data_IF_174577236042
#
_entry.id   IF_174577236042
#
_cell.length_a   1.000
_cell.length_b   1.000
_cell.length_c   1.000
_cell.angle_alpha   90.00
_cell.angle_beta   90.00
_cell.angle_gamma   90.00
#
_symmetry.space_group_name_H-M   'P 1'
#
loop_
_entity.id
_entity.type
_entity.pdbx_description
1 polymer ?
#
# COMPACT_ATOMS: atom_id res chain seq x y z
N UNK A 1 -9.83 -9.82 -2.16
CA UNK A 1 -11.35 -10.47 -2.70
C UNK A 1 -12.40 -9.51 -2.50
N UNK A 2 -12.57 -9.69 -3.71
CA UNK A 2 -14.33 -8.54 -4.18
C UNK A 2 -15.23 -10.27 -4.01
N UNK A 3 -16.00 -9.56 -3.80
CA UNK A 3 -17.44 -10.74 -3.05
C UNK A 3 -18.84 -9.94 -3.95
N UNK A 4 -19.12 -10.74 -4.88
CA UNK A 4 -20.73 -10.50 -5.58
C UNK A 4 -21.59 -11.30 -4.96
N UNK A 5 -22.77 -11.23 -5.06
CA UNK A 5 -23.66 -11.96 -4.55
C UNK A 5 -24.37 -12.02 -5.96
N UNK A 6 -24.71 -13.08 -6.88
CA UNK A 6 -25.79 -13.48 -7.66
C UNK A 6 -26.73 -14.52 -7.40
N UNK A 7 -27.90 -13.58 -7.66
CA UNK A 7 -29.22 -13.60 -6.95
C UNK A 7 -30.27 -14.01 -8.26
N UNK A 8 -31.41 -14.75 -8.36
CA UNK A 8 -32.34 -14.76 -9.43
C UNK A 8 -33.87 -14.00 -8.80
N UNK A 9 -34.10 -13.29 -9.64
CA UNK A 9 -35.73 -12.11 -9.12
C UNK A 9 -36.97 -13.18 -9.84
N UNK A 10 -37.50 -13.71 -8.90
CA UNK A 10 -39.20 -14.08 -9.05
C UNK A 10 -39.99 -13.22 -8.93
N UNK A 11 -41.28 -13.26 -9.90
CA UNK A 11 -42.45 -12.79 -9.71
C UNK A 11 -43.17 -13.31 -9.88
N UNK A 12 -44.31 -13.86 -9.00
CA UNK A 12 -45.65 -14.83 -8.96
C UNK A 12 -46.79 -13.74 -9.64
N UNK A 13 -47.52 -14.36 -10.24
CA UNK A 13 -48.69 -15.66 -9.30
C UNK A 13 -48.76 -16.50 -11.22
N UNK A 14 -48.77 -17.99 -10.28
CA UNK A 14 -50.27 -19.10 -10.56
C UNK A 14 -50.49 -19.63 -11.43
N UNK A 15 -50.13 -21.19 -11.34
CA UNK A 15 -51.12 -22.30 -11.99
C UNK A 15 -50.21 -22.89 -13.15
N UNK A 16 -50.78 -24.36 -13.15
CA UNK A 16 -50.00 -25.94 -13.33
C UNK A 16 -49.84 -26.35 -14.97
N UNK A 17 -49.00 -25.87 -15.76
CA UNK A 17 -49.25 -26.99 -16.72
C UNK A 17 -47.87 -27.17 -17.20
N UNK A 18 -47.73 -28.72 -17.37
CA UNK A 18 -46.38 -29.57 -18.01
C UNK A 18 -46.16 -28.43 -19.54
N UNK A 19 -44.87 -27.29 -19.22
CA UNK A 19 -44.25 -27.13 -20.23
C UNK A 19 -42.63 -26.90 -19.62
N UNK A 20 -42.08 -28.18 -20.78
CA UNK A 20 -40.50 -27.49 -21.03
C UNK A 20 -40.45 -25.88 -20.69
N UNK A 21 -40.01 -25.23 -19.81
CA UNK A 21 -39.40 -24.07 -19.78
C UNK A 21 -38.40 -24.29 -19.77
N UNK A 22 -37.66 -23.36 -21.38
CA UNK A 22 -36.09 -23.18 -21.18
C UNK A 22 -36.65 -22.06 -19.99
N UNK A 23 -35.87 -22.30 -18.88
CA UNK A 23 -35.64 -21.15 -17.65
C UNK A 23 -34.11 -20.57 -18.37
N UNK A 24 -34.55 -19.29 -19.12
CA UNK A 24 -32.96 -18.57 -19.06
C UNK A 24 -33.50 -17.81 -17.74
N UNK A 25 -31.80 -18.73 -16.78
CA UNK A 25 -32.06 -17.73 -15.15
C UNK A 25 -31.60 -16.37 -15.64
N UNK A 26 -31.87 -15.30 -15.47
CA UNK A 26 -31.70 -13.92 -15.38
C UNK A 26 -31.04 -13.96 -13.91
N UNK A 27 -29.46 -13.62 -14.14
CA UNK A 27 -28.96 -13.79 -13.09
C UNK A 27 -28.28 -11.83 -12.79
N UNK A 28 -28.57 -11.79 -11.68
CA UNK A 28 -28.43 -10.32 -11.01
C UNK A 28 -26.89 -10.45 -10.37
N UNK A 29 -26.25 -9.36 -10.73
CA UNK A 29 -24.86 -9.16 -10.30
C UNK A 29 -24.52 -8.30 -8.73
N UNK A 30 -24.51 -8.32 -7.75
CA UNK A 30 -25.07 -7.36 -6.94
C UNK A 30 -23.04 -7.14 -6.31
N UNK A 31 -23.22 -5.86 -5.95
CA UNK A 31 -21.39 -5.65 -5.33
C UNK A 31 -21.82 -4.53 -4.23
N UNK A 32 -21.14 -4.13 -3.66
CA UNK A 32 -21.17 -3.63 -2.09
C UNK A 32 -20.87 -2.27 -2.90
N UNK A 33 -21.04 -1.31 -2.08
CA UNK A 33 -20.73 0.23 -2.64
C UNK A 33 -19.08 0.59 -2.91
N UNK A 34 -18.13 -0.34 -1.69
CA UNK A 34 -16.70 -0.31 -1.57
C UNK A 34 -16.10 -1.28 -2.92
N UNK A 35 -16.93 -1.67 -3.74
CA UNK A 35 -16.60 -2.77 -5.01
C UNK A 35 -16.78 -2.34 -6.44
N UNK A 36 -17.97 -1.46 -5.95
CA UNK A 36 -18.55 -1.37 -7.16
C UNK A 36 -17.76 -0.70 -8.62
N UNK A 37 -16.36 0.15 -7.89
CA UNK A 37 -15.48 1.38 -8.77
C UNK A 37 -14.62 0.12 -9.73
N UNK A 38 -14.19 -1.66 -8.58
CA UNK A 38 -13.66 -2.46 -9.63
C UNK A 38 -14.45 -3.18 -10.19
N UNK A 39 -15.32 -2.83 -9.80
CA UNK A 39 -16.90 -4.00 -11.05
C UNK A 39 -16.78 -3.09 -12.47
N UNK A 40 -17.39 -1.91 -12.25
CA UNK A 40 -17.35 -0.86 -13.47
C UNK A 40 -16.29 -0.86 -14.22
N UNK A 41 -14.94 -0.96 -13.40
CA UNK A 41 -13.92 -0.87 -14.50
C UNK A 41 -13.59 -2.35 -15.44
N UNK A 42 -14.22 -3.32 -14.75
CA UNK A 42 -13.92 -4.48 -15.45
C UNK A 42 -15.09 -5.15 -16.12
N UNK A 43 -15.65 -4.72 -16.02
CA UNK A 43 -17.38 -3.87 -17.23
C UNK A 43 -16.66 -3.48 -18.24
N UNK A 44 -16.09 -2.19 -17.96
CA UNK A 44 -15.59 -1.56 -19.06
C UNK A 44 -13.89 -1.90 -20.23
N UNK A 45 -13.29 -2.99 -19.30
CA UNK A 45 -12.70 -3.68 -19.81
C UNK A 45 -13.35 -5.01 -20.65
N UNK A 46 -14.29 -5.50 -20.46
CA UNK A 46 -14.64 -6.77 -21.39
C UNK A 46 -15.49 -6.14 -22.18
N UNK A 47 -16.32 -4.71 -22.13
CA UNK A 47 -17.08 -4.17 -23.16
C UNK A 47 -15.80 -4.34 -24.08
N UNK A 48 -15.22 -3.30 -24.01
CA UNK A 48 -13.50 -2.73 -24.60
C UNK A 48 -12.99 -3.89 -25.69
N UNK A 49 -12.48 -5.07 -24.66
CA UNK A 49 -12.37 -6.30 -25.10
C UNK A 49 -13.21 -7.08 -26.20
N UNK A 50 -14.39 -6.76 -25.83
CA UNK A 50 -15.33 -7.75 -26.96
C UNK A 50 -15.44 -6.72 -27.96
N UNK A 51 -15.20 -5.16 -27.90
CA UNK A 51 -15.47 -4.46 -29.26
C UNK A 51 -13.79 -4.34 -30.00
N UNK A 52 -13.05 -4.71 -29.47
CA UNK A 52 -11.72 -4.99 -30.19
C UNK A 52 -11.04 -6.31 -30.37
N UNK A 53 -11.72 -6.92 -30.83
CA UNK A 53 -11.02 -8.47 -31.29
C UNK A 53 -9.78 -8.69 -30.99
N UNK A 54 -8.90 -9.25 -30.11
CA UNK A 54 -7.66 -9.68 -29.80
C UNK A 54 -6.71 -8.54 -30.13
N UNK A 55 -6.79 -7.00 -30.69
CA UNK A 55 -5.60 -6.45 -30.50
C UNK A 55 -4.56 -5.84 -29.36
N UNK A 56 -5.68 -6.46 -28.17
CA UNK A 56 -5.37 -6.16 -27.05
C UNK A 56 -4.70 -7.11 -25.96
N UNK A 57 -3.67 -7.09 -25.47
CA UNK A 57 -3.38 -7.99 -24.40
C UNK A 57 -4.18 -8.44 -23.49
N UNK A 58 -4.84 -9.68 -23.19
CA UNK A 58 -5.73 -9.66 -22.00
C UNK A 58 -5.03 -9.67 -20.97
N UNK A 59 -3.32 -9.70 -20.89
CA UNK A 59 -2.60 -9.43 -19.47
C UNK A 59 -2.49 -8.03 -19.27
N UNK A 60 -3.13 -7.25 -19.62
CA UNK A 60 -3.31 -5.63 -19.42
C UNK A 60 -4.31 -4.83 -19.00
N UNK A 61 -5.34 -5.88 -18.78
CA UNK A 61 -6.94 -6.20 -17.91
C UNK A 61 -6.16 -6.30 -17.10
N UNK A 62 -7.73 -5.82 -15.76
CA UNK A 62 -8.10 -5.60 -14.82
C UNK A 62 -7.82 -7.06 -13.85
N UNK A 63 -8.61 -7.35 -14.11
CA UNK A 63 -9.51 -8.84 -13.94
C UNK A 63 -8.23 -10.39 -14.04
N UNK A 64 -7.71 -10.69 -12.76
CA UNK A 64 -6.66 -12.26 -13.42
C UNK A 64 -7.32 -13.46 -13.58
N UNK A 65 -8.35 -13.51 -12.58
CA UNK A 65 -8.90 -14.56 -12.65
C UNK A 65 -10.06 -14.31 -11.81
N UNK A 66 -11.54 -15.47 -11.93
CA UNK A 66 -13.07 -15.16 -11.07
C UNK A 66 -13.20 -16.42 -11.07
N UNK A 67 -13.64 -16.82 -9.75
CA UNK A 67 -13.93 -18.34 -9.72
C UNK A 67 -15.33 -18.30 -8.96
N UNK A 68 -16.51 -18.58 -9.06
CA UNK A 68 -17.82 -18.64 -8.45
C UNK A 68 -17.67 -19.74 -7.44
N UNK A 69 -18.47 -19.07 -6.40
CA UNK A 69 -18.04 -20.33 -4.81
C UNK A 69 -19.56 -19.99 -4.33
N UNK A 70 -19.87 -21.53 -4.40
CA UNK A 70 -20.92 -21.75 -3.63
C UNK A 70 -20.59 -22.05 -2.19
N UNK A 71 -21.58 -20.96 -1.11
CA UNK A 71 -21.74 -21.04 0.23
C UNK A 71 -22.97 -21.49 0.48
N UNK A 72 -22.96 -22.51 1.51
CA UNK A 72 -23.78 -22.85 2.16
C UNK A 72 -24.75 -21.96 2.95
N UNK A 73 -25.86 -21.92 2.68
CA UNK A 73 -26.35 -20.87 3.72
C UNK A 73 -27.27 -21.81 5.03
N UNK A 74 -27.99 -20.99 5.90
CA UNK A 74 -28.04 -21.84 6.93
C UNK A 74 -29.80 -21.28 6.71
N UNK A 75 -30.65 -22.40 6.14
CA UNK A 75 -32.11 -22.05 5.28
C UNK A 75 -32.81 -23.55 5.28
N UNK A 76 -33.91 -23.74 5.22
CA UNK A 76 -34.51 -24.61 4.65
C UNK A 76 -35.31 -23.85 3.61
N UNK A 77 -35.41 -24.11 2.40
CA UNK A 77 -36.25 -23.83 1.38
C UNK A 77 -34.79 -24.41 -0.54
N UNK A 78 -34.84 -24.04 -1.26
CA UNK A 78 -34.22 -24.32 -2.84
C UNK A 78 -33.36 -24.10 -2.41
N UNK A 79 -32.37 -24.71 -2.91
CA UNK A 79 -30.36 -24.83 -3.06
C UNK A 79 -30.05 -23.18 -3.05
N UNK A 80 -30.61 -22.80 -4.13
CA UNK A 80 -30.43 -21.86 -4.89
C UNK A 80 -30.74 -20.33 -4.18
N UNK A 81 -31.91 -20.67 -3.45
CA UNK A 81 -32.34 -19.55 -2.37
C UNK A 81 -31.53 -19.41 -1.06
N UNK A 82 -31.20 -20.49 -0.52
CA UNK A 82 -30.80 -20.72 0.46
C UNK A 82 -29.20 -20.43 0.30
N UNK A 83 -28.27 -20.71 -0.84
CA UNK A 83 -26.92 -20.94 -1.01
C UNK A 83 -26.22 -20.00 -1.94
N UNK A 84 -25.95 -19.03 -1.32
CA UNK A 84 -25.34 -17.34 -2.57
C UNK A 84 -24.43 -18.26 -2.78
N UNK A 85 -24.10 -17.72 -4.51
CA UNK A 85 -23.48 -17.70 -5.18
C UNK A 85 -22.46 -16.30 -4.91
N UNK A 86 -21.10 -16.41 -4.99
CA UNK A 86 -20.37 -15.66 -4.74
C UNK A 86 -19.34 -15.74 -5.58
N UNK A 87 -19.08 -14.37 -6.89
CA UNK A 87 -18.11 -14.14 -7.16
C UNK A 87 -17.08 -13.55 -6.39
N UNK A 88 -15.70 -14.77 -6.48
CA UNK A 88 -14.21 -14.20 -6.22
C UNK A 88 -13.17 -14.20 -7.39
N UNK A 89 -12.60 -12.80 -7.07
CA UNK A 89 -11.96 -12.06 -8.08
C UNK A 89 -10.94 -11.86 -7.87
N UNK A 90 -9.62 -12.12 -8.40
CA UNK A 90 -8.27 -11.80 -8.22
C UNK A 90 -8.02 -10.51 -9.10
N UNK A 91 -7.67 -9.55 -8.56
CA UNK A 91 -7.25 -8.08 -9.73
C UNK A 91 -5.70 -7.83 -8.91
N UNK A 92 -4.99 -7.13 -10.51
CA UNK A 92 -4.25 -6.50 -10.53
C UNK A 92 -4.09 -4.92 -10.42
N UNK A 93 -3.89 -4.44 -8.77
CA UNK A 93 -3.89 -3.06 -8.66
C UNK A 93 -3.40 -1.94 -9.48
N UNK A 94 -2.13 -2.51 -10.29
CA UNK A 94 -1.38 -1.59 -10.66
C UNK A 94 -2.22 -1.62 -12.63
N UNK A 95 -2.97 -2.37 -13.12
CA UNK A 95 -3.68 -2.17 -13.80
C UNK A 95 -4.97 -1.38 -14.08
N UNK A 96 -5.31 -0.68 -12.67
CA UNK A 96 -5.93 0.49 -12.72
C UNK A 96 -5.99 2.04 -13.67
N UNK A 97 -4.32 2.14 -13.60
CA UNK A 97 -3.95 3.14 -14.09
C UNK A 97 -3.09 2.96 -14.74
N UNK A 98 -3.02 4.50 -15.44
CA UNK A 98 -2.23 4.67 -16.98
C UNK A 98 -0.86 3.93 -16.91
N UNK A 99 0.31 4.32 -15.64
CA UNK A 99 1.43 4.69 -15.17
C UNK A 99 1.84 2.93 -15.04
N UNK A 100 1.07 2.27 -13.94
CA UNK A 100 0.83 0.73 -13.47
C UNK A 100 0.98 0.49 -14.52
N UNK A 101 0.24 0.46 -15.46
CA UNK A 101 -0.37 -0.16 -17.03
C UNK A 101 1.08 -0.44 -17.52
N UNK A 102 1.80 0.83 -17.97
CA UNK A 102 2.98 1.04 -18.63
C UNK A 102 4.10 0.13 -17.93
N UNK A 103 4.18 0.18 -16.30
CA UNK A 103 5.10 -0.63 -15.91
C UNK A 103 5.10 -1.84 -16.08
N UNK A 104 3.65 -2.81 -15.68
CA UNK A 104 3.69 -4.11 -16.55
C UNK A 104 3.78 -4.16 -17.84
N UNK A 105 3.67 -3.47 -18.71
CA UNK A 105 3.74 -4.02 -20.04
C UNK A 105 5.41 -4.08 -20.22
N UNK A 106 5.82 -2.95 -19.64
CA UNK A 106 7.60 -3.10 -19.81
C UNK A 106 8.24 -4.30 -18.97
N UNK A 107 7.29 -4.95 -18.34
CA UNK A 107 8.02 -5.94 -17.36
C UNK A 107 7.50 -6.94 -17.93
N UNK A 108 6.37 -7.45 -19.04
CA UNK A 108 6.25 -8.32 -19.75
C UNK A 108 6.37 -8.19 -21.22
N UNK A 109 7.15 -7.26 -21.91
CA UNK A 109 7.75 -6.79 -22.82
C UNK A 109 9.33 -7.47 -22.44
N UNK A 110 9.89 -7.21 -21.68
CA UNK A 110 11.31 -7.46 -21.24
C UNK A 110 11.30 -9.38 -20.82
N UNK A 111 10.02 -9.62 -20.44
CA UNK A 111 10.08 -11.35 -20.33
C UNK A 111 9.99 -12.03 -21.50
N UNK A 112 8.83 -11.60 -22.42
CA UNK A 112 8.61 -11.80 -23.64
C UNK A 112 9.98 -12.06 -24.86
N UNK A 113 10.46 -10.62 -24.26
CA UNK A 113 12.05 -10.71 -25.19
C UNK A 113 12.91 -11.42 -24.95
N UNK A 114 12.84 -12.23 -23.70
CA UNK A 114 13.94 -12.86 -23.33
C UNK A 114 13.59 -14.17 -23.67
N UNK A 115 12.36 -14.58 -23.63
CA UNK A 115 11.46 -15.71 -24.13
C UNK A 115 11.46 -16.07 -25.66
N UNK A 116 11.69 -14.86 -26.60
CA UNK A 116 11.90 -14.67 -27.52
C UNK A 116 13.28 -14.91 -28.42
N UNK A 117 14.66 -14.58 -27.33
CA UNK A 117 15.80 -14.90 -27.56
C UNK A 117 16.35 -16.11 -27.42
N UNK A 118 15.11 -16.90 -26.59
CA UNK A 118 15.19 -17.96 -25.94
C UNK A 118 15.36 -18.76 -26.91
N UNK A 119 14.37 -18.51 -27.47
CA UNK A 119 13.41 -19.30 -28.68
C UNK A 119 14.01 -19.09 -30.18
N UNK A 120 14.56 -18.04 -30.25
CA UNK A 120 15.50 -17.68 -31.85
C UNK A 120 17.11 -16.93 -31.37
N UNK A 121 17.47 -17.98 -30.59
CA UNK A 121 19.07 -17.84 -30.65
C UNK A 121 19.66 -16.29 -31.48
N UNK A 122 19.37 -17.19 -32.63
CA UNK A 122 19.93 -16.25 -34.10
C UNK A 122 19.78 -15.12 -33.60
N UNK A 123 18.85 -14.30 -32.87
CA UNK A 123 18.35 -13.06 -33.24
C UNK A 123 19.93 -12.02 -32.08
N UNK A 124 20.64 -13.20 -31.31
CA UNK A 124 21.86 -12.53 -30.98
C UNK A 124 23.26 -12.53 -31.11
N UNK A 125 23.04 -12.99 -32.59
CA UNK A 125 24.44 -13.27 -33.63
C UNK A 125 24.84 -11.21 -33.88
N UNK A 126 23.87 -10.26 -34.09
CA UNK A 126 24.60 -9.08 -34.27
C UNK A 126 25.33 -8.31 -32.80
N UNK A 127 24.96 -9.08 -31.45
CA UNK A 127 25.65 -8.79 -30.31
C UNK A 127 27.31 -9.37 -30.58
N UNK A 128 27.09 -10.90 -30.93
CA UNK A 128 28.37 -11.15 -30.70
C UNK A 128 29.21 -11.03 -32.02
N UNK A 129 28.86 -10.92 -33.27
CA UNK A 129 29.57 -10.38 -34.44
C UNK A 129 30.28 -8.75 -33.97
N UNK A 130 29.69 -7.20 -33.48
CA UNK A 130 30.18 -7.09 -33.06
C UNK A 130 31.18 -6.85 -31.88
N UNK A 131 31.03 -7.89 -30.57
CA UNK A 131 32.01 -8.11 -29.94
C UNK A 131 33.27 -9.05 -30.02
N UNK A 132 33.11 -9.21 -31.46
CA UNK A 132 34.66 -10.19 -32.09
C UNK A 132 34.35 -11.35 -31.09
N UNK A 133 33.61 -12.10 -31.20
CA UNK A 133 33.23 -13.33 -29.88
C UNK A 133 32.54 -14.63 -30.75
N UNK A 134 32.68 -14.34 -32.37
CA UNK A 134 32.11 -15.73 -33.03
C UNK A 134 32.33 -17.04 -32.79
N UNK A 135 33.46 -17.41 -32.57
CA UNK A 135 33.46 -18.54 -31.80
C UNK A 135 32.83 -19.12 -31.10
N UNK A 136 32.52 -18.23 -29.63
CA UNK A 136 31.63 -18.92 -28.48
C UNK A 136 30.15 -18.53 -28.98
N UNK A 137 29.87 -17.81 -29.74
CA UNK A 137 28.67 -18.15 -30.44
C UNK A 137 28.38 -19.29 -30.99
N UNK A 138 29.09 -19.68 -31.48
CA UNK A 138 29.00 -21.10 -32.93
C UNK A 138 28.74 -22.21 -31.51
N UNK A 139 29.50 -22.15 -30.76
CA UNK A 139 29.89 -23.06 -29.57
C UNK A 139 28.22 -23.27 -28.99
N UNK A 140 27.71 -22.00 -28.63
CA UNK A 140 26.22 -22.26 -27.47
C UNK A 140 25.52 -22.23 -28.20
N UNK A 141 25.37 -21.92 -29.72
CA UNK A 141 24.06 -22.08 -30.84
C UNK A 141 24.30 -23.24 -31.03
N UNK A 142 25.63 -24.66 -31.03
CA UNK A 142 25.03 -25.64 -31.35
C UNK A 142 24.78 -26.97 -30.25
N UNK A 143 25.26 -26.21 -29.09
CA UNK A 143 24.98 -26.88 -27.79
C UNK A 143 23.06 -26.76 -27.65
N UNK A 144 22.81 -25.31 -28.23
CA UNK A 144 21.05 -24.89 -27.87
C UNK A 144 20.40 -25.73 -29.23
N UNK A 145 21.10 -25.97 -30.32
CA UNK A 145 20.09 -26.79 -31.46
C UNK A 145 20.34 -27.89 -31.03
N UNK A 146 21.24 -28.80 -30.28
CA UNK A 146 21.55 -29.91 -29.98
C UNK A 146 20.17 -30.32 -29.03
N UNK A 147 20.29 -29.97 -28.00
CA UNK A 147 19.66 -29.65 -26.99
C UNK A 147 18.03 -29.90 -27.23
N UNK A 148 17.95 -29.12 -28.04
CA UNK A 148 16.20 -28.86 -28.53
C UNK A 148 16.55 -30.19 -29.61
N UNK A 149 16.67 -30.64 -30.30
CA UNK A 149 16.86 -31.70 -31.24
C UNK A 149 16.59 -32.88 -30.30
N UNK A 150 17.12 -33.35 -29.11
CA UNK A 150 16.89 -34.51 -28.26
C UNK A 150 15.61 -33.97 -27.40
N UNK A 151 15.29 -33.11 -27.37
CA UNK A 151 13.76 -32.45 -26.58
C UNK A 151 12.59 -32.76 -27.23
N UNK A 152 12.98 -32.69 -28.73
CA UNK A 152 11.82 -33.13 -29.85
C UNK A 152 12.16 -34.38 -29.90
N UNK A 153 12.77 -35.17 -29.93
CA UNK A 153 12.87 -36.55 -30.12
C UNK A 153 12.43 -37.39 -28.64
N UNK A 154 12.36 -36.87 -27.47
CA UNK A 154 12.02 -37.56 -26.08
C UNK A 154 10.39 -37.20 -26.37
N UNK A 155 9.76 -36.37 -27.13
CA UNK A 155 8.37 -36.02 -26.99
C UNK A 155 7.70 -36.68 -28.35
N UNK A 156 8.43 -38.06 -29.28
CA UNK A 156 8.15 -38.95 -30.02
C UNK A 156 7.51 -38.80 -31.45
N UNK A 157 6.78 -37.69 -31.68
CA UNK A 157 6.44 -37.06 -32.76
C UNK A 157 7.34 -35.72 -33.07
N UNK A 158 8.29 -36.13 -33.91
CA UNK A 158 9.07 -35.02 -34.05
C UNK A 158 8.19 -33.71 -35.00
N UNK A 159 7.43 -33.85 -36.16
CA UNK A 159 6.86 -32.90 -36.99
C UNK A 159 5.37 -32.04 -35.98
N UNK A 160 5.26 -33.09 -34.80
CA UNK A 160 3.53 -32.05 -33.66
C UNK A 160 5.01 -31.15 -33.13
N UNK A 161 6.09 -31.58 -32.20
CA UNK A 161 6.56 -30.88 -32.01
C UNK A 161 7.25 -29.96 -32.14
N UNK A 162 7.43 -29.75 -33.24
CA UNK A 162 7.86 -28.75 -34.43
C UNK A 162 7.31 -27.84 -34.57
N UNK A 163 6.10 -28.52 -34.79
CA UNK A 163 4.74 -27.42 -35.24
C UNK A 163 4.42 -26.62 -33.62
N UNK A 164 4.14 -27.26 -32.60
CA UNK A 164 4.10 -26.94 -31.53
C UNK A 164 5.25 -25.48 -31.14
N UNK A 165 6.15 -25.76 -31.60
CA UNK A 165 7.29 -25.21 -31.46
C UNK A 165 7.29 -23.65 -32.20
N UNK A 166 6.90 -23.55 -33.64
CA UNK A 166 6.47 -22.92 -34.21
C UNK A 166 5.14 -21.66 -34.22
N UNK A 167 4.21 -23.01 -33.17
CA UNK A 167 3.17 -21.69 -32.35
C UNK A 167 3.49 -21.54 -31.45
N UNK A 168 4.58 -21.76 -30.91
CA UNK A 168 4.69 -20.97 -29.43
C UNK A 168 5.78 -19.51 -29.69
N UNK A 169 6.79 -19.71 -30.93
CA UNK A 169 6.86 -18.76 -31.42
C UNK A 169 5.98 -17.60 -32.25
N UNK A 170 5.24 -17.77 -33.19
CA UNK A 170 3.79 -17.19 -33.42
C UNK A 170 3.35 -16.46 -32.38
N UNK A 171 2.80 -17.48 -31.00
CA UNK A 171 1.75 -16.44 -30.11
C UNK A 171 2.51 -15.34 -28.94
N UNK A 172 4.08 -15.99 -29.27
CA UNK A 172 4.97 -14.82 -28.49
C UNK A 172 5.29 -13.77 -29.28
N UNK A 173 5.29 -13.47 -30.88
CA UNK A 173 5.20 -12.36 -31.42
C UNK A 173 3.89 -11.84 -31.67
N UNK A 174 2.33 -12.64 -31.72
CA UNK A 174 1.92 -11.85 -31.74
C UNK A 174 1.37 -10.94 -30.45
N UNK A 175 2.00 -11.63 -28.77
CA UNK A 175 1.45 -10.98 -27.59
C UNK A 175 2.40 -10.00 -27.40
N UNK A 176 3.68 -9.63 -28.50
CA UNK A 176 4.83 -8.61 -27.96
C UNK A 176 4.17 -7.47 -28.66
N UNK A 177 3.64 -7.56 -30.13
CA UNK A 177 2.46 -6.70 -31.01
C UNK A 177 1.67 -6.25 -30.23
N UNK A 178 0.63 -7.07 -29.55
CA UNK A 178 -0.53 -6.96 -28.81
C UNK A 178 0.24 -6.10 -27.46
N UNK A 179 1.06 -6.18 -27.12
CA UNK A 179 1.53 -5.52 -25.62
C UNK A 179 2.15 -4.46 -26.27
N UNK A 180 1.89 -3.85 -27.38
CA UNK A 180 2.41 -2.25 -27.92
C UNK A 180 1.24 -1.46 -27.43
N UNK A 181 -0.10 -1.84 -27.89
CA UNK A 181 -1.23 -1.00 -27.78
C UNK A 181 -1.58 -1.41 -26.32
N UNK A 182 -2.36 0.09 -25.34
CA UNK A 182 -2.18 -0.51 -23.80
C UNK A 182 -3.96 0.43 -23.74
N UNK A 183 -5.08 -0.34 -23.51
CA UNK A 183 -6.07 0.32 -22.96
C UNK A 183 -6.52 1.51 -22.50
N UNK A 184 -7.42 2.39 -23.06
CA UNK A 184 -7.26 3.61 -22.17
C UNK A 184 -7.45 3.64 -20.69
N UNK A 185 -6.98 4.19 -19.95
CA UNK A 185 -6.33 4.08 -18.68
C UNK A 185 -7.18 5.03 -17.60
N UNK A 186 -7.46 5.47 -16.64
CA UNK A 186 -7.86 6.86 -15.70
C UNK A 186 -6.64 7.03 -15.67
N UNK A 187 -6.05 8.17 -16.00
CA UNK A 187 -4.78 9.37 -15.44
C UNK A 187 -5.09 8.85 -14.04
N UNK A 188 -4.25 8.47 -13.18
CA UNK A 188 -3.90 8.82 -12.21
C UNK A 188 -2.60 9.52 -12.23
N UNK A 189 -3.36 11.02 -12.28
CA UNK A 189 -2.11 12.00 -12.17
C UNK A 189 -1.55 11.46 -11.06
N UNK A 190 -0.02 10.39 -10.70
CA UNK A 190 0.90 10.83 -9.54
C UNK A 190 1.14 12.14 -9.14
N UNK A 191 0.33 12.18 -7.81
CA UNK A 191 0.53 13.63 -7.23
C UNK A 191 2.35 14.34 -7.43
N UNK A 192 2.23 15.54 -8.33
CA UNK A 192 3.75 15.17 -9.16
C UNK A 192 3.84 16.41 -7.94
N UNK A 193 4.71 15.41 -7.20
CA UNK A 193 5.00 16.01 -5.40
C UNK A 193 5.77 17.31 -5.69
N UNK A 194 6.07 17.96 -5.25
CA UNK A 194 7.00 19.40 -5.61
C UNK A 194 8.03 18.76 -4.54
N UNK A 195 9.43 18.66 -5.26
CA UNK A 195 9.94 17.95 -4.47
C UNK A 195 10.47 19.43 -3.64
N UNK A 196 10.10 20.53 -3.54
CA UNK A 196 10.52 21.61 -2.72
C UNK A 196 9.50 21.71 -2.09
N UNK A 197 8.67 20.50 -1.69
CA UNK A 197 7.63 21.05 -0.39
C UNK A 197 8.15 19.35 0.58
N UNK A 198 8.20 19.82 1.30
CA UNK A 198 8.80 18.56 2.75
C UNK A 198 7.74 18.66 4.02
N UNK A 199 6.81 17.97 4.24
CA UNK A 199 5.61 17.88 5.99
C UNK A 199 6.66 17.68 6.25
N UNK A 200 7.23 18.20 7.46
CA UNK A 200 7.78 18.16 8.69
C UNK A 200 7.38 17.31 9.98
N UNK A 201 7.51 16.86 10.55
CA UNK A 201 6.55 16.14 11.75
C UNK A 201 7.56 16.07 13.42
N UNK A 202 7.06 17.06 14.28
CA UNK A 202 8.11 16.86 15.56
C UNK A 202 7.52 16.16 16.72
N UNK A 203 7.84 15.41 17.57
CA UNK A 203 7.57 14.47 18.50
C UNK A 203 7.64 15.08 20.00
N UNK A 204 6.94 15.49 20.97
CA UNK A 204 7.54 16.03 22.24
C UNK A 204 6.97 15.51 23.25
N UNK A 205 7.33 15.63 24.50
CA UNK A 205 6.56 15.63 25.25
C UNK A 205 4.87 16.59 25.91
N UNK A 206 4.90 17.14 25.89
CA UNK A 206 3.55 18.05 25.74
C UNK A 206 2.45 17.77 24.50
N UNK A 207 3.05 17.99 23.32
CA UNK A 207 2.04 17.35 22.49
C UNK A 207 2.57 16.23 21.49
N UNK A 208 2.22 15.41 21.22
CA UNK A 208 2.48 13.89 20.90
C UNK A 208 3.08 14.04 19.42
N UNK A 209 2.57 15.13 18.50
CA UNK A 209 2.49 15.57 16.98
C UNK A 209 2.12 17.16 17.03
N UNK A 210 3.47 17.73 16.16
CA UNK A 210 2.96 18.87 15.42
C UNK A 210 4.02 19.08 14.18
N UNK A 211 3.06 19.13 13.13
CA UNK A 211 3.48 19.48 11.79
C UNK A 211 3.75 21.03 10.88
N UNK A 212 4.60 20.83 10.26
CA UNK A 212 5.03 22.04 9.52
C UNK A 212 5.35 21.72 8.23
N UNK A 213 4.40 22.37 7.53
CA UNK A 213 4.88 22.42 5.96
C UNK A 213 5.78 23.36 5.28
N UNK A 214 7.00 22.89 4.37
CA UNK A 214 7.93 23.78 4.33
C UNK A 214 8.32 24.01 2.64
N UNK A 215 8.48 24.81 2.29
CA UNK A 215 9.31 25.05 1.46
C UNK A 215 10.69 25.45 1.47
N UNK A 216 11.39 23.90 1.34
CA UNK A 216 12.91 23.75 1.88
C UNK A 216 13.64 24.20 1.02
N UNK A 217 13.10 24.90 -0.32
CA UNK A 217 14.42 25.40 -1.19
C UNK A 217 13.90 27.16 -0.59
N UNK A 218 12.94 27.66 -0.28
CA UNK A 218 12.65 28.89 0.53
C UNK A 218 13.43 28.96 1.75
N UNK A 219 13.33 28.10 2.26
CA UNK A 219 13.10 27.66 3.92
C UNK A 219 11.41 28.38 4.84
N UNK A 220 10.55 28.84 3.74
CA UNK A 220 9.41 29.48 4.22
C UNK A 220 8.50 28.20 4.65
N UNK A 221 7.08 28.62 5.74
CA UNK A 221 6.89 27.17 6.34
C UNK A 221 5.55 28.19 5.64
N UNK A 222 4.70 27.06 4.98
CA UNK A 222 3.55 27.36 4.38
C UNK A 222 2.30 27.39 5.44
N UNK A 223 2.32 26.01 6.36
CA UNK A 223 1.50 26.57 7.21
C UNK A 223 2.02 25.42 8.49
N UNK A 224 1.46 25.52 9.99
CA UNK A 224 1.25 24.47 10.90
C UNK A 224 0.56 23.96 10.91
N UNK A 225 0.37 22.90 12.07
CA UNK A 225 -0.70 21.98 12.33
C UNK A 225 -0.48 21.83 13.88
N UNK A 226 -0.88 21.71 14.90
CA UNK A 226 -1.11 21.06 15.86
C UNK A 226 -1.90 19.99 15.98
N UNK A 227 -1.80 19.18 17.05
CA UNK A 227 -2.41 17.76 17.29
C UNK A 227 -4.36 18.42 17.34
N UNK A 228 -4.58 19.54 17.62
CA UNK A 228 -5.71 19.93 17.78
C UNK A 228 -6.70 20.30 16.72
N UNK A 229 -5.80 21.16 15.99
CA UNK A 229 -5.87 20.86 14.75
C UNK A 229 -5.95 19.68 13.41
N UNK A 230 -4.91 18.73 13.68
CA UNK A 230 -5.26 17.50 13.06
C UNK A 230 -6.53 16.80 13.14
N UNK A 231 -6.91 16.94 14.78
CA UNK A 231 -8.12 15.76 14.92
C UNK A 231 -9.32 16.50 14.53
N UNK A 232 -9.18 17.82 15.04
CA UNK A 232 -10.52 18.39 14.96
C UNK A 232 -11.36 18.18 15.65
N UNK A 233 -12.73 17.57 15.70
CA UNK A 233 -13.73 17.03 16.51
C UNK A 233 -13.15 16.07 17.72
N UNK A 234 -12.43 14.95 16.91
CA UNK A 234 -11.75 14.17 17.08
C UNK A 234 -10.76 14.44 18.22
N UNK A 235 -10.66 15.42 18.35
CA UNK A 235 -9.69 15.95 19.96
C UNK A 235 -10.25 15.31 21.26
N UNK A 236 -11.57 15.54 21.31
CA UNK A 236 -12.13 15.14 22.70
C UNK A 236 -11.14 13.47 22.78
N UNK A 237 -10.97 12.54 22.19
CA UNK A 237 -11.10 11.44 22.18
C UNK A 237 -9.40 11.40 23.01
N UNK A 238 -8.21 12.04 22.66
CA UNK A 238 -7.65 12.66 23.33
C UNK A 238 -7.55 12.75 24.99
N UNK A 239 -8.34 13.68 25.15
CA UNK A 239 -9.13 13.84 26.47
C UNK A 239 -9.08 12.59 27.18
N UNK A 240 -10.10 11.81 26.86
CA UNK A 240 -10.81 10.54 27.12
C UNK A 240 -9.72 9.36 27.23
N UNK A 241 -8.95 9.06 26.08
CA UNK A 241 -7.45 8.35 26.35
C UNK A 241 -6.78 8.70 27.43
N UNK A 242 -6.68 10.24 27.73
CA UNK A 242 -5.81 10.42 28.96
C UNK A 242 -6.29 9.80 30.48
N UNK A 243 -7.68 10.52 30.40
CA UNK A 243 -8.51 9.83 31.74
C UNK A 243 -8.13 8.28 31.73
N UNK A 244 -8.79 7.39 30.31
CA UNK A 244 -8.63 5.91 30.54
C UNK A 244 -7.23 5.66 31.09
N UNK A 245 -6.27 5.66 30.43
CA UNK A 245 -4.68 5.31 30.94
C UNK A 245 -4.28 5.89 32.65
N UNK A 246 -5.22 7.05 33.15
CA UNK A 246 -4.63 7.28 34.56
C UNK A 246 -5.62 6.29 35.08
N UNK A 247 -6.59 6.14 34.89
CA UNK A 247 -7.69 4.87 35.45
C UNK A 247 -7.37 3.59 35.76
N UNK A 248 -6.87 3.39 34.63
CA UNK A 248 -6.08 1.91 34.13
C UNK A 248 -4.91 2.18 35.14
N UNK A 249 -3.93 2.92 35.03
CA UNK A 249 -2.82 2.82 36.36
C UNK A 249 -3.11 3.11 37.70
N UNK A 250 -4.44 3.61 37.91
CA UNK A 250 -4.31 3.78 39.40
C UNK A 250 -5.15 2.35 39.77
N UNK A 251 -6.24 1.47 38.58
CA UNK A 251 -6.54 0.24 39.15
C UNK A 251 -5.35 -0.73 39.16
N UNK A 252 -4.08 -0.34 38.21
CA UNK A 252 -3.00 -1.59 38.28
C UNK A 252 -2.46 -1.39 39.59
N UNK A 253 -2.36 -0.37 39.62
CA UNK A 253 -1.14 0.03 41.59
C UNK A 253 -2.13 -0.62 42.77
N UNK A 254 -3.53 -0.36 42.45
CA UNK A 254 -4.89 -1.15 43.38
C UNK A 254 -4.59 -2.19 43.87
N UNK A 255 -4.30 -3.18 42.33
CA UNK A 255 -4.26 -5.05 42.27
C UNK A 255 -3.18 -4.89 42.54
N UNK A 256 -1.73 -4.52 42.38
CA UNK A 256 -0.65 -5.03 42.48
C UNK A 256 -0.47 -4.98 44.21
N UNK A 257 -1.25 -3.61 44.83
CA UNK A 257 -1.12 -3.73 46.36
C UNK A 257 -1.57 -5.05 47.15
N UNK A 258 -2.81 -5.37 46.42
CA UNK A 258 -3.70 -6.62 46.55
C UNK A 258 -2.86 -8.18 46.15
N UNK A 259 -2.04 -7.82 45.29
CA UNK A 259 -1.52 -9.28 44.87
C UNK A 259 -2.91 -10.02 44.00
N UNK A 260 -3.65 -8.98 43.13
CA UNK A 260 -4.54 -9.10 42.22
C UNK A 260 -4.15 -9.58 40.93
N UNK A 261 -4.66 -10.12 40.11
CA UNK A 261 -4.82 -9.94 38.80
C UNK A 261 -4.41 -8.90 38.04
N UNK A 262 -3.51 -8.52 37.59
CA UNK A 262 -2.97 -6.67 36.91
C UNK A 262 -3.30 -6.77 35.49
N UNK A 263 -4.03 -7.77 34.57
CA UNK A 263 -4.38 -7.96 33.04
C UNK A 263 -5.93 -7.00 32.98
N UNK A 264 -5.91 -5.82 32.92
CA UNK A 264 -6.64 -4.69 32.68
C UNK A 264 -6.79 -4.32 30.92
N UNK A 265 -7.60 -4.88 30.04
CA UNK A 265 -7.62 -4.11 28.65
C UNK A 265 -7.47 -2.89 28.53
N UNK A 266 -6.35 -2.26 27.67
CA UNK A 266 -6.28 -1.27 26.90
C UNK A 266 -7.39 -0.99 25.95
N UNK A 267 -8.03 -0.01 25.88
CA UNK A 267 -8.38 0.03 24.59
C UNK A 267 -8.02 0.19 23.17
N UNK A 268 -8.26 -0.07 22.30
CA UNK A 268 -8.00 0.04 21.15
C UNK A 268 -8.26 1.54 20.88
N UNK A 269 -8.75 2.65 21.75
CA UNK A 269 -8.56 3.81 21.28
C UNK A 269 -7.18 4.41 20.88
N UNK A 270 -6.01 4.48 21.73
CA UNK A 270 -4.84 4.78 21.39
C UNK A 270 -4.00 4.69 19.80
N UNK A 271 -4.12 3.47 19.40
CA UNK A 271 -4.13 3.18 18.01
C UNK A 271 -5.07 3.47 16.86
N UNK A 272 -6.53 3.47 17.32
CA UNK A 272 -7.20 4.32 16.56
C UNK A 272 -7.26 6.06 16.28
N UNK A 273 -6.58 6.42 17.64
CA UNK A 273 -6.26 7.88 17.07
C UNK A 273 -4.46 7.97 16.71
N UNK A 274 -3.61 7.02 16.65
CA UNK A 274 -2.61 7.07 15.71
C UNK A 274 -2.71 6.93 14.83
N UNK A 275 -4.00 6.24 14.14
CA UNK A 275 -4.55 5.97 12.45
C UNK A 275 -4.92 7.46 12.02
N UNK A 276 -6.03 8.50 13.18
CA UNK A 276 -6.12 9.66 12.46
C UNK A 276 -5.19 10.05 12.55
N UNK A 277 -4.46 10.92 13.77
CA UNK A 277 -3.38 11.53 13.24
C UNK A 277 -2.45 11.19 12.04
N UNK A 278 -2.08 9.82 11.74
CA UNK A 278 -1.64 9.29 10.47
C UNK A 278 -2.09 10.10 9.25
N UNK A 279 -3.27 9.69 9.55
CA UNK A 279 -4.46 9.89 8.36
C UNK A 279 -3.89 11.78 8.11
N UNK A 280 -4.77 12.19 8.77
CA UNK A 280 -4.34 13.63 9.00
C UNK A 280 -2.86 14.41 8.17
N UNK A 281 -2.45 13.84 8.98
CA UNK A 281 -0.71 14.59 8.49
C UNK A 281 -0.59 14.06 6.87
N UNK A 282 -1.28 12.64 6.60
CA UNK A 282 -0.96 12.35 4.83
C UNK A 282 -2.24 13.08 4.33
N UNK A 283 -3.59 13.31 4.73
CA UNK A 283 -3.94 14.48 3.96
C UNK A 283 -3.07 15.80 4.12
N UNK A 284 -3.24 16.34 4.86
CA UNK A 284 -2.04 17.27 4.66
C UNK A 284 -0.92 17.29 3.60
N UNK A 285 -0.21 16.23 3.68
CA UNK A 285 0.90 16.05 2.76
C UNK A 285 0.54 15.74 0.77
N UNK A 286 -0.74 15.51 0.88
CA UNK A 286 -1.82 15.48 -0.36
C UNK A 286 -2.22 17.01 -0.90
N UNK A 287 -2.25 17.63 0.47
CA UNK A 287 -3.12 19.31 -0.41
C UNK A 287 -1.82 19.64 -0.69
N UNK A 288 -1.09 19.91 0.14
CA UNK A 288 0.00 20.88 -0.28
C UNK A 288 1.04 19.72 -1.38
N UNK A 289 0.69 18.17 -1.99
CA UNK A 289 1.50 17.72 -3.37
C UNK A 289 2.72 17.82 -2.36
N UNK A 290 2.86 17.70 -1.37
CA UNK A 290 4.28 17.28 -0.52
C UNK A 290 4.95 16.24 -1.15
N UNK A 291 6.71 16.19 -1.48
CA UNK A 291 7.50 15.04 -1.84
C UNK A 291 7.72 14.10 -0.56
N UNK A 292 7.41 14.58 0.49
CA UNK A 292 8.16 13.19 1.66
C UNK A 292 7.55 14.23 2.95
N UNK A 293 7.44 12.91 3.41
CA UNK A 293 6.92 13.53 5.53
C UNK A 293 8.45 13.07 6.02
N UNK A 294 8.89 13.96 6.83
CA UNK A 294 10.30 13.96 7.41
C UNK A 294 9.64 13.79 8.91
N UNK A 295 10.26 12.66 9.59
CA UNK A 295 9.74 11.91 10.60
C UNK A 295 10.81 11.82 11.62
N UNK A 296 11.13 12.27 13.02
CA UNK A 296 12.40 12.28 13.60
C UNK A 296 12.67 10.56 14.31
N UNK A 297 13.91 10.58 14.63
CA UNK A 297 14.56 9.14 15.00
C UNK A 297 13.97 8.98 16.20
N UNK A 298 13.24 7.30 16.14
CA UNK A 298 12.86 7.38 17.98
C UNK A 298 13.85 7.32 18.86
N UNK A 299 15.10 7.03 18.89
CA UNK A 299 16.48 6.95 19.75
C UNK A 299 16.55 8.43 20.49
N UNK A 300 16.24 9.48 19.47
CA UNK A 300 16.46 10.74 19.95
C UNK A 300 15.27 11.62 20.53
N UNK A 301 14.33 10.95 20.08
CA UNK A 301 12.59 11.47 20.91
C UNK A 301 13.54 11.14 21.91
N UNK A 302 13.29 9.21 22.55
CA UNK A 302 13.82 9.14 24.18
C UNK A 302 14.76 10.40 24.92
N UNK A 303 15.96 10.89 24.16
CA UNK A 303 16.41 11.38 24.97
C UNK A 303 16.51 12.97 25.07
N UNK A 304 15.63 13.70 23.85
CA UNK A 304 15.01 14.71 23.84
C UNK A 304 14.05 14.67 25.35
N UNK A 305 12.75 13.91 25.29
CA UNK A 305 12.17 13.70 26.50
C UNK A 305 13.15 13.67 27.65
N UNK A 306 14.10 12.85 28.20
CA UNK A 306 14.56 12.44 29.29
C UNK A 306 15.76 14.03 29.30
N UNK A 307 15.85 14.98 28.44
CA UNK A 307 16.74 16.03 28.74
C UNK A 307 15.64 16.95 29.38
N UNK A 308 14.77 17.38 28.59
CA UNK A 308 13.25 18.32 29.13
C UNK A 308 12.31 17.91 30.16
N UNK A 309 12.70 16.11 30.65
CA UNK A 309 12.00 15.92 31.64
C UNK A 309 12.92 16.90 32.88
N UNK A 310 14.71 16.00 32.75
CA UNK A 310 15.42 16.26 33.96
C UNK A 310 15.78 18.33 34.17
N UNK A 311 15.63 18.76 32.75
CA UNK A 311 15.76 20.34 33.26
C UNK A 311 14.55 20.98 33.99
N UNK A 312 13.46 20.57 33.54
CA UNK A 312 12.64 20.89 34.83
C UNK A 312 12.29 20.65 35.75
N UNK A 313 12.80 19.15 36.40
CA UNK A 313 12.94 18.74 37.48
C UNK A 313 14.12 19.40 37.93
N UNK A 314 15.39 19.96 37.37
CA UNK A 314 16.39 20.86 37.89
C UNK A 314 15.91 21.93 38.31
N UNK A 315 14.65 22.79 37.52
CA UNK A 315 14.49 24.30 37.63
C UNK A 315 13.60 24.49 38.73
N UNK A 316 12.38 23.42 39.26
CA UNK A 316 11.57 23.41 40.32
C UNK A 316 12.27 22.82 41.60
N UNK A 317 12.98 21.93 41.72
CA UNK A 317 14.16 21.60 43.04
C UNK A 317 15.43 21.80 42.46
N UNK A 318 16.15 23.11 42.73
CA UNK A 318 17.71 22.94 42.89
C UNK A 318 18.51 22.61 43.57
N UNK A 319 19.61 21.62 43.58
CA UNK A 319 20.32 21.16 44.29
C UNK A 319 20.06 19.93 44.74
N UNK A 320 18.95 19.72 45.04
CA UNK A 320 17.94 18.49 45.27
C UNK A 320 18.32 16.96 44.62
N UNK A 321 18.50 16.11 43.99
CA UNK A 321 18.96 15.31 43.34
C UNK A 321 17.92 13.97 43.45
N UNK A 322 17.25 13.80 44.72
CA UNK A 322 16.58 12.57 45.06
C UNK A 322 15.10 13.28 44.56
N UNK A 323 14.68 14.71 45.32
CA UNK A 323 13.60 15.26 44.72
C UNK A 323 13.58 15.32 43.40
N UNK A 324 14.43 16.34 42.89
CA UNK A 324 14.69 15.92 41.33
C UNK A 324 13.91 14.79 40.72
N UNK A 325 15.00 13.87 41.19
CA UNK A 325 14.47 12.05 40.51
C UNK A 325 12.52 11.87 40.79
N UNK A 326 12.23 12.09 41.91
CA UNK A 326 10.64 11.95 42.39
C UNK A 326 10.27 12.99 41.49
N UNK A 327 10.38 13.97 41.64
CA UNK A 327 9.36 14.98 40.68
C UNK A 327 9.25 14.59 38.89
N UNK A 328 10.59 13.91 37.88
CA UNK A 328 11.15 13.53 37.06
C UNK A 328 9.71 12.31 36.95
N UNK A 329 10.18 11.44 38.08
CA UNK A 329 9.04 10.37 38.15
C UNK A 329 7.50 10.93 37.40
N UNK A 330 7.04 11.40 38.58
CA UNK A 330 5.55 11.71 38.71
C UNK A 330 5.41 12.68 37.56
N UNK A 331 6.21 13.34 37.12
CA UNK A 331 6.44 14.39 36.03
C UNK A 331 5.99 13.39 34.35
N UNK A 332 6.69 12.52 34.16
CA UNK A 332 6.72 11.42 33.42
C UNK A 332 5.38 10.75 33.37
N UNK A 333 4.83 10.31 34.80
CA UNK A 333 3.72 9.68 34.75
C UNK A 333 2.33 10.12 34.29
N UNK A 334 2.11 11.76 34.72
CA UNK A 334 1.30 12.57 34.53
C UNK A 334 1.42 13.34 32.94
N UNK A 335 2.33 13.54 32.17
CA UNK A 335 2.25 13.10 30.67
C UNK A 335 2.05 12.31 29.83
N UNK A 336 1.55 12.62 28.44
CA UNK A 336 1.18 11.51 27.68
C UNK A 336 2.18 10.62 27.50
N UNK A 337 1.94 8.96 27.78
CA UNK A 337 2.99 7.90 27.50
C UNK A 337 2.51 7.52 26.01
N UNK A 338 2.94 8.50 24.88
CA UNK A 338 2.84 7.93 23.73
C UNK A 338 3.53 7.14 23.17
N UNK A 339 3.43 6.07 22.48
CA UNK A 339 3.84 5.39 21.34
C UNK A 339 4.25 5.67 20.27
N UNK A 340 5.88 6.24 20.24
CA UNK A 340 6.16 7.09 18.83
C UNK A 340 6.22 6.30 17.78
N UNK A 341 7.05 4.95 18.06
CA UNK A 341 7.34 3.73 17.39
C UNK A 341 5.81 3.74 16.86
N UNK A 342 4.62 3.27 17.51
CA UNK A 342 3.10 3.01 16.55
C UNK A 342 2.98 4.35 15.91
N UNK A 343 3.05 5.26 16.13
CA UNK A 343 2.92 6.23 15.75
C UNK A 343 3.17 6.55 14.24
N UNK A 344 4.54 6.60 14.08
CA UNK A 344 5.70 6.09 12.92
C UNK A 344 4.79 5.41 12.20
N UNK A 345 4.79 3.75 12.71
CA UNK A 345 4.17 3.28 11.66
C UNK A 345 2.95 3.76 11.36
N UNK A 346 2.34 4.08 12.03
CA UNK A 346 0.59 4.09 11.73
C UNK A 346 0.73 5.49 11.03
N UNK A 347 2.10 6.56 10.53
CA UNK A 347 2.15 6.94 9.24
C UNK A 347 2.82 6.46 7.90
N UNK A 348 3.73 5.31 8.29
CA UNK A 348 3.76 4.92 7.10
C UNK A 348 2.90 3.73 6.08
N UNK A 349 2.31 3.18 7.33
CA UNK A 349 0.91 2.27 6.71
C UNK A 349 -0.40 3.41 5.73
N UNK A 350 -0.32 4.71 6.81
CA UNK A 350 -1.33 5.72 5.85
C UNK A 350 -0.44 6.08 4.70
N UNK A 351 1.09 6.29 4.24
CA UNK A 351 1.00 7.17 3.04
C UNK A 351 1.99 6.41 2.16
N UNK A 352 1.91 4.54 2.52
CA UNK A 352 2.11 4.12 1.33
C UNK A 352 0.99 3.76 0.57
N UNK A 353 0.01 3.75 0.45
CA UNK A 353 -1.14 4.31 -1.12
C UNK A 353 -0.68 4.45 -1.91
N UNK A 354 -0.25 6.10 -1.13
CA UNK A 354 0.11 7.36 -1.75
C UNK A 354 1.31 7.42 -2.53
N UNK A 355 2.31 6.84 -2.07
CA UNK A 355 3.58 6.89 -2.29
C UNK A 355 4.34 8.40 -1.90
N UNK A 356 4.04 8.30 -1.01
CA UNK A 356 4.94 9.60 -0.21
C UNK A 356 5.50 8.92 0.42
N UNK A 357 7.27 9.06 0.58
CA UNK A 357 8.16 8.50 1.00
C UNK A 357 8.03 9.36 2.30
N UNK A 358 9.57 8.27 3.33
CA UNK A 358 9.27 9.15 4.78
C UNK A 358 10.45 9.19 4.65
N UNK A 359 10.93 10.44 5.81
CA UNK A 359 12.72 10.46 5.91
C UNK A 359 12.44 10.60 7.08
N UNK A 360 13.84 10.00 7.59
CA UNK A 360 13.88 9.91 9.23
C UNK A 360 15.21 10.80 9.62
N UNK A 361 14.88 11.67 10.08
CA UNK A 361 15.95 12.62 10.37
C UNK A 361 16.32 12.79 12.00
N UNK A 362 17.03 13.67 12.04
CA UNK A 362 17.21 14.02 13.71
C UNK A 362 17.10 14.79 13.89
N UNK A 363 15.59 15.24 14.76
CA UNK A 363 15.33 16.36 15.80
C UNK A 363 16.11 16.98 16.46
N UNK A 364 16.02 18.71 16.86
CA UNK A 364 17.01 19.15 17.41
C UNK A 364 16.06 18.67 19.41
N UNK A 365 17.10 19.13 19.75
CA UNK A 365 17.37 19.26 21.59
C UNK A 365 16.41 20.09 22.18
N UNK A 366 16.30 21.61 21.69
CA UNK A 366 16.13 22.68 21.88
C UNK A 366 14.99 22.93 20.70
N UNK A 367 13.93 24.00 21.25
CA UNK A 367 12.94 25.03 20.02
C UNK A 367 11.59 24.46 20.47
N UNK A 368 11.35 25.53 20.13
CA UNK A 368 9.48 25.36 19.95
C UNK A 368 9.09 24.02 19.17
N UNK A 369 8.12 23.41 19.48
CA UNK A 369 7.65 22.13 18.76
C UNK A 369 7.54 22.54 17.07
N UNK A 370 6.67 23.66 16.70
CA UNK A 370 6.90 24.43 15.21
C UNK A 370 8.52 24.46 14.62
N UNK A 371 9.13 25.47 15.27
CA UNK A 371 10.41 24.76 15.05
C UNK A 371 11.28 23.56 14.76
N UNK A 372 11.02 22.57 15.55
CA UNK A 372 11.37 21.70 16.06
C UNK A 372 11.12 20.60 14.59
N UNK A 373 9.47 21.19 14.12
CA UNK A 373 9.04 20.73 12.92
C UNK A 373 9.32 21.23 11.87
N UNK A 374 10.16 22.58 11.62
CA UNK A 374 10.29 23.04 10.36
C UNK A 374 11.48 22.53 10.19
N UNK A 375 12.60 22.40 11.17
CA UNK A 375 13.88 21.94 11.01
C UNK A 375 14.16 20.57 10.47
N UNK A 376 12.97 19.70 11.18
CA UNK A 376 12.86 18.47 10.84
C UNK A 376 12.98 18.91 8.93
N UNK A 377 12.07 19.08 8.35
CA UNK A 377 11.83 19.24 7.02
C UNK A 377 13.21 19.30 6.26
N UNK A 378 13.72 21.24 6.59
CA UNK A 378 14.67 21.36 6.07
C UNK A 378 16.25 20.51 6.54
N UNK A 379 16.03 19.79 7.42
CA UNK A 379 17.34 18.41 7.60
C UNK A 379 17.15 17.66 7.23
N UNK A 380 15.85 16.74 6.14
CA UNK A 380 15.57 15.92 5.37
C UNK A 380 15.92 15.91 3.90
N UNK A 381 15.57 17.34 3.77
CA UNK A 381 16.50 18.12 2.39
C UNK A 381 17.92 18.05 2.82
N UNK A 382 18.24 18.50 3.63
CA UNK A 382 19.98 18.36 3.70
C UNK A 382 20.58 17.08 3.71
N UNK A 383 19.99 16.37 4.22
CA UNK A 383 20.42 14.64 4.48
C UNK A 383 20.40 13.87 2.98
N UNK A 384 19.33 14.62 2.48
CA UNK A 384 18.91 14.06 0.58
C UNK A 384 19.92 14.36 -0.23
N UNK A 385 20.33 15.48 0.18
CA UNK A 385 21.68 16.01 -0.92
C UNK A 385 22.92 15.21 -0.63
N UNK A 386 22.92 14.84 0.86
CA UNK A 386 24.70 14.47 1.11
C UNK A 386 24.57 13.05 0.73
N UNK A 387 23.52 12.42 0.74
CA UNK A 387 23.07 11.13 0.21
C UNK A 387 23.45 11.13 -1.58
N UNK A 388 23.17 12.08 -1.97
CA UNK A 388 23.63 11.74 -3.44
C UNK A 388 25.05 12.52 -3.94
N UNK A 389 25.53 12.83 -3.14
CA UNK A 389 26.80 12.73 -3.59
C UNK A 389 28.14 11.58 -3.14
#
# INVERSE_FOLDING_TARGET
TLVFLIGQGFQPPCRPYREKRELDPHFEVRCDLRHLDWFNRFWEDQEFRANNEERYSSGLFLLRSARLLWREGKGKGNPWDVNPLYLQCSIDTRLWTEEGTRQVQHQKISELEIERIRMRPELTFPFFFRARSLPIYFTIWKTIIAFRVLKFSEKGDFAKAQKEFQNAIQRTESCLNNLTLSPPRPRKSLCRANPEIIVGVSMGLARPATVAVVNVVTGEVLTYRSIKQLLGENYNLLARQRQQKQRLSHQRHKAQKKDAPNRYGESELGQYLDRLIAKAIVKLAREYRAHSIAVPKLRQIREIIQSEVQARAERKISGYKEGQKKYARQYRESIHQWSYNRLIESIHQASAPFGIAIETVSQSLQGNPQEQARTNALAAYTERFESAR
#
